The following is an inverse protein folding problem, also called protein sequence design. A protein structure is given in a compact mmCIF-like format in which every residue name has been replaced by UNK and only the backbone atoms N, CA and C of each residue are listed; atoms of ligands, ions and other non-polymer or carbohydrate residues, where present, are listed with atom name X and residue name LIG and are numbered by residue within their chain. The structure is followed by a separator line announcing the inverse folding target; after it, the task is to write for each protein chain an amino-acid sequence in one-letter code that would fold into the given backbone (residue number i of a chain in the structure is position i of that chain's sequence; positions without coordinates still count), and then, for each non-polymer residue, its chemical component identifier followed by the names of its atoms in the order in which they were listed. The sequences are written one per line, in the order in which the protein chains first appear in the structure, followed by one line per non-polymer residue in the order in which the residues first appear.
data_IF_209711538012
#
_entry.id   IF_209711538012
#
_cell.length_a   1.000
_cell.length_b   1.000
_cell.length_c   1.000
_cell.angle_alpha   90.00
_cell.angle_beta   90.00
_cell.angle_gamma   90.00
#
_symmetry.space_group_name_H-M   'P 1'
#
loop_
_entity.id
_entity.type
_entity.pdbx_description
1 polymer ?
#
# COMPACT_ATOMS: atom_id res chain seq x y z
N UNK A 1 6.09 -16.30 -14.52
CA UNK A 1 5.75 -16.78 -12.91
C UNK A 1 5.36 -15.59 -12.33
N UNK A 2 3.86 -15.06 -11.68
CA UNK A 2 4.07 -14.25 -10.88
C UNK A 2 5.24 -13.96 -10.13
N UNK A 3 5.75 -12.95 -9.82
CA UNK A 3 7.28 -12.44 -9.36
C UNK A 3 6.65 -12.52 -7.55
N UNK A 4 7.65 -12.76 -6.45
CA UNK A 4 7.34 -12.92 -5.61
C UNK A 4 6.35 -11.99 -4.41
N UNK A 5 5.81 -12.08 -3.81
CA UNK A 5 5.11 -11.01 -2.91
C UNK A 5 5.39 -10.56 -1.55
N UNK A 6 5.30 -9.62 -1.62
CA UNK A 6 5.64 -8.97 0.09
C UNK A 6 3.98 -8.92 0.60
N UNK A 7 4.29 -9.70 1.90
CA UNK A 7 2.94 -8.92 2.78
C UNK A 7 3.17 -8.05 4.17
N UNK A 8 2.27 -6.82 3.80
CA UNK A 8 2.41 -6.49 5.04
C UNK A 8 0.90 -6.30 5.80
N UNK A 9 1.51 -6.78 6.89
CA UNK A 9 -0.06 -6.62 8.23
C UNK A 9 -0.07 -5.31 8.68
N UNK A 10 -1.10 -4.61 8.04
CA UNK A 10 -1.70 -3.73 9.28
C UNK A 10 -2.76 -3.80 10.37
N UNK A 11 -3.07 -4.63 10.85
CA UNK A 11 -3.95 -4.82 11.99
C UNK A 11 -3.53 -4.36 13.07
N UNK A 12 -2.17 -3.99 13.33
CA UNK A 12 -1.82 -3.29 14.34
C UNK A 12 -1.96 -1.58 13.87
N UNK A 13 -1.82 -1.62 13.09
CA UNK A 13 -1.70 0.11 12.35
C UNK A 13 -3.39 0.81 12.53
N UNK A 14 -3.34 1.98 13.63
CA UNK A 14 -4.32 2.66 13.88
C UNK A 14 -4.63 3.75 12.77
N UNK A 15 -3.99 4.41 12.51
CA UNK A 15 -3.69 5.45 11.48
C UNK A 15 -2.64 5.51 10.71
N UNK A 16 -2.61 5.79 9.63
CA UNK A 16 -1.55 6.64 8.88
C UNK A 16 -1.67 8.11 8.45
N UNK A 17 -0.67 8.62 8.36
CA UNK A 17 -1.06 10.07 7.69
C UNK A 17 -0.38 10.11 6.27
N UNK A 18 -0.71 11.24 5.40
CA UNK A 18 -0.42 11.52 4.36
C UNK A 18 1.11 10.99 3.84
N UNK A 19 1.95 11.09 4.46
CA UNK A 19 3.51 11.02 4.61
C UNK A 19 3.57 9.08 4.59
N UNK A 20 3.18 8.79 5.81
CA UNK A 20 3.29 7.03 5.83
C UNK A 20 2.61 6.90 4.47
N UNK A 21 1.58 6.94 4.38
CA UNK A 21 0.73 6.67 2.57
C UNK A 21 1.77 6.57 1.48
N UNK A 22 2.52 8.06 1.08
CA UNK A 22 3.45 8.66 0.39
C UNK A 22 4.56 7.23 0.26
N UNK A 23 4.90 7.21 1.52
CA UNK A 23 6.40 6.08 1.93
C UNK A 23 5.18 4.77 1.24
N UNK A 24 4.28 4.26 1.65
CA UNK A 24 3.65 2.79 1.14
C UNK A 24 3.92 2.90 -0.43
N UNK A 25 3.39 3.86 -1.06
CA UNK A 25 3.06 4.18 -2.48
C UNK A 25 4.59 3.53 -3.12
N UNK A 26 5.92 4.63 -2.28
CA UNK A 26 7.27 4.57 -2.83
C UNK A 26 7.52 3.34 -2.54
N UNK A 27 7.11 2.79 -1.29
CA UNK A 27 7.59 1.04 -1.20
C UNK A 27 7.02 -0.01 -2.05
N UNK A 28 5.49 0.21 -2.61
CA UNK A 28 5.52 -0.42 -3.59
C UNK A 28 5.39 -0.47 -5.02
N UNK A 29 5.89 1.09 -5.44
CA UNK A 29 6.80 1.31 -6.83
C UNK A 29 8.15 0.97 -6.70
N UNK A 30 8.92 0.42 -5.81
CA UNK A 30 10.10 0.08 -5.72
C UNK A 30 10.29 -1.40 -5.73
N UNK A 31 9.37 -2.30 -5.24
CA UNK A 31 9.11 -3.57 -5.06
C UNK A 31 8.84 -3.83 -7.04
N UNK A 32 7.73 -3.12 -7.55
CA UNK A 32 7.52 -3.39 -8.63
C UNK A 32 8.41 -3.70 -9.63
N UNK A 33 9.26 -2.00 -9.65
CA UNK A 33 10.89 -2.22 -10.26
C UNK A 33 11.48 -3.51 -10.37
N UNK A 34 11.53 -4.59 -9.01
CA UNK A 34 12.33 -5.51 -8.91
C UNK A 34 11.30 -6.78 -9.20
N UNK A 35 9.95 -6.42 -9.77
CA UNK A 35 9.51 -7.97 -10.83
C UNK A 35 8.81 -8.39 -9.34
N UNK A 36 8.50 -7.61 -7.89
CA UNK A 36 7.73 -7.52 -6.91
C UNK A 36 6.42 -7.12 -6.91
N UNK A 37 5.78 -7.45 -5.91
CA UNK A 37 4.36 -6.74 -5.49
C UNK A 37 4.43 -6.83 -3.72
N UNK A 38 3.69 -5.71 -3.60
CA UNK A 38 3.52 -5.63 -2.15
C UNK A 38 1.58 -5.15 -1.93
N UNK A 39 1.19 -6.28 -1.00
CA UNK A 39 0.22 -6.79 -0.91
C UNK A 39 -0.48 -6.21 0.49
N UNK A 40 -1.31 -5.30 0.72
CA UNK A 40 -1.57 -4.78 2.30
C UNK A 40 -2.46 -5.51 3.28
N UNK A 41 -2.21 -6.09 3.95
CA UNK A 41 -3.58 -7.06 4.65
C UNK A 41 -4.23 -5.18 5.76
N UNK A 42 -5.29 -5.92 5.82
CA UNK A 42 -6.40 -4.93 7.47
C UNK A 42 -6.00 -3.43 6.79
N UNK A 43 -6.11 -2.84 5.70
CA UNK A 43 -5.37 -1.43 6.07
C UNK A 43 -6.81 -0.47 7.01
N UNK A 44 -5.71 0.29 7.54
CA UNK A 44 -6.92 1.25 8.68
C UNK A 44 -7.77 2.33 7.51
N UNK A 45 -9.04 2.14 8.69
CA UNK A 45 -9.82 3.47 7.82
C UNK A 45 -8.82 4.92 7.39
N UNK A 46 -7.89 5.33 8.08
CA UNK A 46 -6.98 6.68 7.40
C UNK A 46 -6.64 6.29 5.60
N UNK A 47 -5.89 4.68 5.53
CA UNK A 47 -5.73 4.96 4.14
C UNK A 47 -6.27 4.68 3.07
N UNK A 48 -7.78 4.06 3.18
CA UNK A 48 -8.64 4.28 2.49
C UNK A 48 -9.39 5.49 2.32
N UNK A 49 -9.34 6.48 3.56
CA UNK A 49 -9.95 7.98 2.98
C UNK A 49 -8.86 8.75 2.42
N UNK A 50 -7.55 8.36 2.35
CA UNK A 50 -6.02 8.83 1.54
C UNK A 50 -6.82 8.80 0.09
N UNK A 51 -6.67 7.09 0.26
CA UNK A 51 -6.73 6.77 -1.35
C UNK A 51 -8.03 7.37 -2.43
N UNK A 52 -9.00 7.53 -1.56
CA UNK A 52 -10.35 8.32 -2.04
C UNK A 52 -9.98 9.67 -2.55
N UNK A 53 -8.93 10.44 -1.89
CA UNK A 53 -8.86 11.91 -1.91
C UNK A 53 -7.84 11.99 -3.11
N UNK A 54 -7.04 10.79 -3.47
CA UNK A 54 -5.42 10.93 -3.82
C UNK A 54 -5.67 9.36 -4.46
N UNK A 55 -6.44 9.23 -5.84
CA UNK A 55 -7.02 7.86 -5.85
C UNK A 55 -5.50 7.38 -7.00
N UNK A 56 -4.88 8.82 -7.53
CA UNK A 56 -4.11 8.46 -9.11
C UNK A 56 -2.41 8.22 -7.99
N UNK A 57 -2.27 9.09 -7.30
CA UNK A 57 -1.25 8.86 -6.10
C UNK A 57 -1.39 7.37 -5.27
N UNK A 58 -2.31 6.94 -5.23
CA UNK A 58 -2.19 5.66 -4.21
C UNK A 58 -2.55 4.25 -5.09
N UNK A 59 -2.76 4.76 -6.83
CA UNK A 59 -2.78 3.56 -7.75
C UNK A 59 -1.74 2.33 -7.77
N UNK A 60 -0.86 2.64 -7.06
CA UNK A 60 0.43 1.56 -6.87
C UNK A 60 0.53 0.54 -6.22
N UNK A 61 -0.64 1.22 -4.53
CA UNK A 61 -1.00 0.11 -3.70
C UNK A 61 -2.18 -0.99 -3.22
N UNK A 62 -1.75 -2.09 -3.37
CA UNK A 62 -2.82 -3.45 -3.75
C UNK A 62 -2.85 -3.54 -2.28
N UNK A 63 -4.69 -3.97 -2.15
CA UNK A 63 -5.18 -4.48 -0.68
C UNK A 63 -5.64 -5.69 -1.39
N UNK A 64 -5.18 -6.68 -0.14
CA UNK A 64 -6.33 -7.87 -0.13
C UNK A 64 -7.95 -8.05 0.30
N UNK A 65 -8.18 -8.44 -0.39
CA UNK A 65 -9.80 -8.21 0.01
C UNK A 65 -10.44 -8.92 0.68
#
# INVERSE_FOLDING_TARGET
MPGPVVHLDLSAVVLLDTAAVAALVGAAAALSGQGRRLLLHDPPYSLRKVAEMFPDECAALEVAA
#
